data_IF_212035479024
#
_entry.id   IF_212035479024
#
_cell.length_a   1.000
_cell.length_b   1.000
_cell.length_c   1.000
_cell.angle_alpha   90.00
_cell.angle_beta   90.00
_cell.angle_gamma   90.00
#
_symmetry.space_group_name_H-M   'P 1'
#
loop_
_entity.id
_entity.type
_entity.pdbx_description
1 polymer ?
#
# COMPACT_ATOMS: atom_id res chain seq x y z
N UNK A 1 4.62 -30.27 -29.10
CA UNK A 1 4.98 -28.94 -28.05
C UNK A 1 3.95 -28.48 -26.97
N UNK A 2 4.12 -29.56 -26.04
CA UNK A 2 2.72 -28.54 -24.59
C UNK A 2 3.83 -27.54 -24.35
N UNK A 3 2.91 -26.63 -24.79
CA UNK A 3 3.69 -25.05 -24.04
C UNK A 3 3.04 -25.73 -22.59
N UNK A 4 4.07 -26.26 -21.63
CA UNK A 4 3.87 -25.74 -19.74
C UNK A 4 3.22 -23.72 -19.80
N UNK A 5 1.90 -23.98 -19.81
CA UNK A 5 1.28 -23.19 -19.29
C UNK A 5 1.68 -22.32 -17.91
N UNK A 6 3.11 -21.64 -17.63
CA UNK A 6 2.89 -21.11 -16.46
C UNK A 6 1.97 -20.77 -15.41
N UNK A 7 1.91 -21.65 -14.87
CA UNK A 7 0.47 -21.03 -13.91
C UNK A 7 1.00 -19.81 -13.06
N UNK A 8 0.90 -18.83 -13.42
CA UNK A 8 0.89 -17.07 -12.78
C UNK A 8 -0.09 -17.30 -11.38
N UNK A 9 1.26 -17.33 -10.61
CA UNK A 9 0.41 -17.21 -9.48
C UNK A 9 -0.01 -15.45 -9.58
N UNK A 10 -1.39 -15.08 -9.68
CA UNK A 10 -1.99 -14.00 -10.23
C UNK A 10 -1.66 -13.10 -9.22
N UNK A 11 -2.48 -13.81 -8.06
CA UNK A 11 -2.45 -13.44 -6.21
C UNK A 11 -1.39 -12.42 -6.08
N UNK A 12 0.13 -13.44 -5.63
CA UNK A 12 0.85 -13.34 -5.55
C UNK A 12 1.55 -11.87 -6.75
N UNK A 13 1.58 -11.82 -7.88
CA UNK A 13 2.21 -10.68 -8.40
C UNK A 13 1.53 -9.72 -8.28
N UNK A 14 -0.09 -9.86 -8.52
CA UNK A 14 -0.95 -8.43 -7.77
C UNK A 14 -0.64 -7.98 -6.63
N UNK A 15 -0.05 -8.81 -5.50
CA UNK A 15 0.31 -8.30 -3.91
C UNK A 15 1.35 -8.02 -4.08
N UNK A 16 2.73 -8.09 -5.02
CA UNK A 16 4.09 -7.49 -4.96
C UNK A 16 4.11 -6.81 -5.91
N UNK A 17 3.15 -6.43 -6.87
CA UNK A 17 2.80 -5.03 -7.27
C UNK A 17 2.03 -4.02 -6.52
N UNK A 18 1.09 -4.15 -5.48
CA UNK A 18 0.56 -3.42 -4.22
C UNK A 18 1.97 -3.08 -3.22
N UNK A 19 2.75 -4.07 -2.70
CA UNK A 19 3.92 -3.94 -1.96
C UNK A 19 4.85 -3.27 -2.39
N UNK A 20 5.30 -2.97 -3.90
CA UNK A 20 6.06 -2.08 -4.86
C UNK A 20 5.10 -0.42 -4.63
N UNK A 21 4.27 -0.73 -5.06
CA UNK A 21 3.43 1.02 -4.75
C UNK A 21 3.68 1.34 -3.32
N UNK A 22 3.36 0.39 -2.27
CA UNK A 22 3.54 1.16 -1.03
C UNK A 22 4.10 1.32 -0.64
N UNK A 23 5.34 0.54 -1.26
CA UNK A 23 7.18 1.16 -0.93
C UNK A 23 7.43 2.06 -1.18
N UNK A 24 7.10 2.29 -2.18
CA UNK A 24 7.74 3.97 -3.13
C UNK A 24 6.76 4.91 -2.25
N UNK A 25 5.47 5.06 -2.16
CA UNK A 25 4.68 5.65 -0.91
C UNK A 25 5.15 5.90 0.15
N UNK A 26 5.74 4.98 0.56
CA UNK A 26 6.45 5.30 2.34
C UNK A 26 7.98 6.16 1.67
N UNK A 27 8.47 5.45 1.02
CA UNK A 27 9.91 6.33 0.58
C UNK A 27 9.55 7.78 -0.04
N UNK A 28 8.71 7.97 -0.36
CA UNK A 28 8.65 9.55 -0.74
C UNK A 28 8.28 10.17 0.28
N UNK A 29 7.39 10.14 1.44
CA UNK A 29 6.97 11.20 2.22
C UNK A 29 7.77 11.34 3.83
N UNK A 30 8.49 9.63 4.14
CA UNK A 30 8.93 9.61 5.46
C UNK A 30 10.31 9.99 6.10
N UNK A 31 10.78 11.52 4.96
CA UNK A 31 11.92 12.07 5.50
C UNK A 31 11.28 13.78 5.20
N UNK A 32 9.76 13.69 4.79
CA UNK A 32 9.31 15.21 4.27
C UNK A 32 7.76 15.74 5.35
N UNK A 33 7.60 14.85 6.61
CA UNK A 33 6.27 14.93 7.12
C UNK A 33 7.00 16.15 8.27
N UNK A 34 6.87 17.47 8.43
CA UNK A 34 7.04 18.49 9.09
C UNK A 34 5.90 18.56 10.20
N UNK A 35 6.16 17.99 11.18
CA UNK A 35 5.10 17.70 12.03
C UNK A 35 4.44 18.38 12.68
N UNK A 36 4.97 20.05 12.58
CA UNK A 36 4.29 21.11 13.42
C UNK A 36 2.92 21.62 12.98
N UNK A 37 2.55 21.39 12.52
CA UNK A 37 1.78 22.33 11.38
C UNK A 37 0.28 21.99 11.38
N UNK A 38 0.18 20.73 11.65
CA UNK A 38 -1.64 19.99 11.86
C UNK A 38 -2.25 20.04 13.15
N UNK A 39 -1.66 20.55 14.05
CA UNK A 39 -2.33 20.23 15.29
C UNK A 39 -2.32 18.91 16.03
N UNK A 40 -1.53 18.13 15.15
CA UNK A 40 -1.34 16.30 15.69
C UNK A 40 -0.76 15.99 17.27
N UNK A 41 -1.10 15.68 17.88
CA UNK A 41 0.10 14.79 18.88
C UNK A 41 1.22 14.31 18.29
N UNK A 42 2.37 14.73 18.65
CA UNK A 42 3.66 14.33 18.89
C UNK A 42 3.51 13.25 19.06
N UNK A 43 3.21 12.46 20.02
CA UNK A 43 3.18 10.85 20.04
C UNK A 43 2.16 10.24 18.84
N UNK A 44 1.18 10.93 18.52
CA UNK A 44 0.24 9.93 17.52
C UNK A 44 1.27 9.64 16.29
N UNK A 45 1.48 11.39 16.03
CA UNK A 45 2.68 11.11 14.60
C UNK A 45 4.27 10.25 14.85
N UNK A 46 4.56 10.19 15.77
CA UNK A 46 6.01 9.33 16.48
C UNK A 46 5.36 7.95 16.41
N UNK A 47 4.48 7.49 16.52
CA UNK A 47 4.37 5.75 16.34
C UNK A 47 3.69 5.60 14.91
N UNK A 48 3.24 6.83 14.27
CA UNK A 48 2.81 6.57 12.53
C UNK A 48 4.22 6.11 11.94
N UNK A 49 5.09 6.94 12.33
CA UNK A 49 6.83 7.12 11.89
C UNK A 49 7.01 5.91 11.72
N UNK A 50 7.64 5.35 13.16
CA UNK A 50 7.93 3.91 13.36
C UNK A 50 6.90 2.89 13.08
N UNK A 51 5.63 2.46 12.71
CA UNK A 51 5.22 1.97 12.11
C UNK A 51 5.41 1.53 10.78
N UNK A 52 5.34 3.19 9.90
CA UNK A 52 6.10 3.22 8.61
C UNK A 52 7.58 2.88 8.18
N UNK A 53 8.26 2.56 9.49
CA UNK A 53 9.74 2.32 9.01
C UNK A 53 9.92 0.74 9.19
N UNK A 54 8.87 -0.05 10.59
CA UNK A 54 8.36 -1.27 10.24
C UNK A 54 7.52 -1.97 9.14
N UNK A 55 6.62 -1.33 8.52
CA UNK A 55 6.26 -1.50 7.01
C UNK A 55 6.85 -1.98 6.22
N UNK A 56 7.91 -0.24 5.76
CA UNK A 56 8.95 -0.10 5.13
C UNK A 56 10.02 -1.38 4.97
N UNK A 57 10.54 -1.89 6.34
CA UNK A 57 11.90 -2.97 6.64
C UNK A 57 10.79 -4.45 5.88
N UNK A 58 9.74 -4.48 6.12
CA UNK A 58 9.21 -5.67 6.45
C UNK A 58 8.78 -5.88 4.76
N UNK A 59 8.13 -5.01 3.44
CA UNK A 59 7.97 -4.82 2.51
C UNK A 59 9.36 -4.80 1.39
N UNK A 60 10.66 -4.88 2.41
CA UNK A 60 11.52 -4.45 1.84
C UNK A 60 12.12 -6.19 1.46
N UNK A 61 11.90 -6.75 2.89
CA UNK A 61 12.30 -8.52 3.17
C UNK A 61 11.73 -8.75 1.77
N UNK A 62 10.24 -8.52 1.25
CA UNK A 62 9.34 -9.53 0.63
C UNK A 62 9.72 -8.58 -1.31
N UNK A 63 10.10 -8.22 -1.19
CA UNK A 63 10.56 -7.23 -2.58
C UNK A 63 11.86 -7.01 -3.35
N UNK A 64 11.96 -7.10 -4.60
CA UNK A 64 13.10 -6.95 -5.26
C UNK A 64 13.70 -5.72 -4.96
N UNK A 65 15.10 -5.24 -4.88
CA UNK A 65 15.79 -3.94 -5.46
C UNK A 65 14.75 -3.10 -6.85
N UNK A 66 14.59 -1.73 -6.55
CA UNK A 66 14.40 -1.02 -7.41
C UNK A 66 15.24 -1.65 -9.12
N UNK A 67 16.16 -1.54 -9.35
CA UNK A 67 17.25 -1.86 -10.29
C UNK A 67 16.58 -3.03 -10.42
N UNK A 68 16.40 -4.09 -9.89
CA UNK A 68 16.16 -5.71 -10.00
C UNK A 68 15.04 -5.39 -11.27
N UNK A 69 14.08 -4.65 -10.63
CA UNK A 69 12.25 -4.58 -11.97
C UNK A 69 13.01 -3.84 -13.19
N UNK A 70 13.57 -2.71 -13.29
CA UNK A 70 13.90 -2.13 -14.22
C UNK A 70 14.84 -2.93 -14.93
N UNK A 71 15.53 -3.66 -14.54
CA UNK A 71 16.60 -4.80 -15.52
C UNK A 71 16.07 -5.82 -16.04
N UNK A 72 15.16 -6.38 -15.19
CA UNK A 72 14.28 -7.54 -15.45
C UNK A 72 12.57 -7.23 -16.10
N UNK A 73 12.46 -5.85 -16.46
CA UNK A 73 11.12 -4.99 -17.02
C UNK A 73 10.66 -5.89 -18.39
N UNK A 74 10.93 -6.76 -18.89
CA UNK A 74 10.77 -7.88 -20.47
C UNK A 74 10.65 -9.63 -19.75
N UNK A 75 10.99 -9.69 -18.87
CA UNK A 75 10.55 -10.61 -17.88
C UNK A 75 9.30 -10.87 -18.19
N UNK A 76 8.44 -11.73 -18.28
CA UNK A 76 7.00 -11.74 -18.22
C UNK A 76 5.97 -11.66 -16.97
N UNK A 77 7.27 -12.52 -15.62
CA UNK A 77 6.59 -12.07 -14.04
C UNK A 77 6.76 -10.38 -13.79
N UNK A 78 8.05 -10.16 -14.01
CA UNK A 78 8.01 -8.99 -13.69
C UNK A 78 7.43 -7.36 -14.35
N UNK A 79 7.01 -7.83 -16.00
CA UNK A 79 6.22 -7.40 -16.77
C UNK A 79 4.98 -6.96 -16.21
N UNK A 80 4.31 -8.14 -15.83
CA UNK A 80 2.90 -8.32 -14.49
C UNK A 80 3.19 -7.12 -13.17
N UNK A 81 4.04 -7.57 -13.07
CA UNK A 81 4.23 -6.47 -11.75
C UNK A 81 4.18 -5.45 -11.72
N UNK A 82 5.13 -4.75 -12.43
CA UNK A 82 4.80 -3.29 -12.86
C UNK A 82 3.70 -2.58 -13.70
N UNK A 83 3.18 -3.78 -14.44
CA UNK A 83 2.16 -3.56 -15.23
C UNK A 83 0.65 -3.08 -13.89
N UNK A 84 0.88 -4.14 -12.87
CA UNK A 84 0.05 -3.88 -11.55
C UNK A 84 0.28 -2.76 -10.96
N UNK A 85 1.44 -2.40 -10.80
CA UNK A 85 1.89 -1.22 -10.20
C UNK A 85 1.25 0.15 -10.76
N UNK A 86 1.55 0.15 -12.08
CA UNK A 86 1.17 1.66 -12.68
C UNK A 86 -0.29 1.52 -13.02
N UNK A 87 -1.22 0.29 -12.99
CA UNK A 87 -2.60 0.42 -12.65
C UNK A 87 -3.14 0.66 -11.72
N UNK A 88 -2.37 0.46 -10.22
CA UNK A 88 -2.81 1.25 -9.25
C UNK A 88 -2.26 2.62 -8.80
N UNK A 89 -0.84 3.09 -9.66
CA UNK A 89 -0.43 4.27 -9.67
C UNK A 89 -1.54 5.25 -10.27
N UNK A 90 -1.99 4.62 -11.46
CA UNK A 90 -2.28 5.54 -12.75
C UNK A 90 -4.31 5.55 -11.99
N UNK A 91 -4.88 4.50 -11.11
CA UNK A 91 -6.05 4.63 -10.21
C UNK A 91 -6.17 6.05 -8.98
N UNK A 92 -4.71 5.81 -8.46
CA UNK A 92 -4.56 6.45 -7.67
C UNK A 92 -4.96 8.21 -8.14
N UNK A 93 -3.81 8.82 -9.11
CA UNK A 93 -3.58 9.52 -9.95
C UNK A 93 -5.10 10.45 -10.26
N UNK A 94 -5.63 9.35 -10.99
CA UNK A 94 -6.68 9.72 -11.13
C UNK A 94 -8.17 10.21 -10.18
N UNK A 95 -7.80 9.62 -9.00
CA UNK A 95 -9.10 9.76 -8.00
C UNK A 95 -8.09 11.32 -7.19
N UNK A 96 -7.01 11.20 -7.04
CA UNK A 96 -6.35 12.76 -6.51
C UNK A 96 -6.17 13.72 -7.58
N UNK A 97 -7.02 14.90 -7.13
CA UNK A 97 -6.21 15.88 -8.47
C UNK A 97 -4.79 16.50 -8.01
N UNK A 98 -4.43 17.15 -9.11
CA UNK A 98 -3.13 17.76 -8.32
C UNK A 98 -3.54 18.90 -7.47
N UNK A 99 -2.24 19.14 -6.30
CA UNK A 99 -2.73 19.78 -5.29
C UNK A 99 -3.70 19.41 -4.00
N UNK A 100 -3.94 18.49 -4.00
CA UNK A 100 -5.04 17.56 -3.33
C UNK A 100 -4.21 16.60 -2.17
N UNK A 101 -4.64 17.70 -0.87
CA UNK A 101 -4.06 17.16 0.35
C UNK A 101 -4.61 15.46 0.32
N UNK A 102 -4.08 14.80 0.96
CA UNK A 102 -3.93 13.35 1.26
C UNK A 102 -2.91 12.81 2.37
N UNK A 103 -3.35 11.80 3.43
CA UNK A 103 -2.51 11.33 3.83
C UNK A 103 -2.16 9.88 3.11
N UNK A 104 -0.74 10.40 3.40
CA UNK A 104 0.15 8.89 2.51
C UNK A 104 -0.21 7.91 3.55
N UNK A 105 0.16 7.85 4.87
CA UNK A 105 0.43 6.75 5.90
C UNK A 105 -0.83 6.27 5.70
N UNK A 106 -2.00 6.69 6.15
CA UNK A 106 -3.57 6.30 5.94
C UNK A 106 -3.25 5.38 4.71
N UNK A 107 -3.59 5.82 3.42
CA UNK A 107 -3.62 5.24 2.32
C UNK A 107 -3.06 4.24 2.33
N UNK A 108 -1.39 3.84 2.54
CA UNK A 108 -1.16 2.54 2.39
C UNK A 108 -1.37 1.70 3.09
N UNK A 109 -1.56 2.08 4.50
CA UNK A 109 -2.36 1.08 5.62
C UNK A 109 -3.96 0.58 5.10
N UNK A 110 -4.66 1.63 4.69
CA UNK A 110 -5.88 1.11 3.87
C UNK A 110 -5.48 0.08 3.14
N UNK A 111 -4.82 0.27 2.09
CA UNK A 111 -4.74 -0.37 0.30
C UNK A 111 -4.70 -2.11 0.83
N UNK A 112 -3.40 -1.79 2.46
CA UNK A 112 -2.93 -3.21 2.95
C UNK A 112 -3.34 -4.06 3.67
N UNK A 113 -4.63 -3.24 4.63
CA UNK A 113 -5.19 -3.60 5.08
C UNK A 113 -6.71 -4.30 4.11
N UNK A 114 -7.32 -3.96 3.24
CA UNK A 114 -8.49 -4.23 2.58
C UNK A 114 -7.74 -5.50 1.84
N UNK A 115 -6.09 -5.73 1.30
CA UNK A 115 -6.10 -6.44 0.50
C UNK A 115 -5.31 -7.72 1.06
N UNK A 116 -4.68 -7.16 2.35
CA UNK A 116 -4.42 -8.78 2.91
C UNK A 116 -5.70 -9.34 4.58
N UNK A 117 -6.26 -8.22 5.12
CA UNK A 117 -7.15 -8.83 5.90
C UNK A 117 -8.39 -9.21 5.43
N UNK A 118 -9.04 -7.65 4.74
CA UNK A 118 -10.56 -8.03 4.35
C UNK A 118 -10.42 -8.97 2.85
N UNK A 119 -9.97 -8.77 1.94
CA UNK A 119 -10.36 -9.79 0.82
C UNK A 119 -9.44 -11.18 1.08
N UNK A 120 -8.54 -10.92 2.70
CA UNK A 120 -7.60 -12.52 2.76
C UNK A 120 -6.87 -12.84 1.83
N UNK A 121 -6.28 -12.02 0.71
CA UNK A 121 -5.78 -12.21 0.20
C UNK A 121 -4.21 -12.53 0.32
N UNK A 122 -3.31 -13.61 -0.24
CA UNK A 122 -2.24 -14.22 0.05
C UNK A 122 -2.08 -15.16 1.58
N UNK A 123 -2.91 -15.50 2.16
CA UNK A 123 -3.41 -15.66 4.22
C UNK A 123 -2.60 -16.48 4.71
N UNK A 124 -2.19 -17.18 3.63
CA UNK A 124 -1.48 -18.51 3.88
C UNK A 124 0.09 -18.34 3.63
N UNK A 125 0.80 -17.75 3.13
CA UNK A 125 1.71 -17.47 2.84
C UNK A 125 2.28 -16.33 3.64
N UNK A 126 4.21 -17.33 4.63
CA UNK A 126 4.43 -17.09 5.49
C UNK A 126 4.90 -15.35 5.44
N UNK A 127 5.35 -14.95 3.94
CA UNK A 127 6.47 -13.86 3.72
C UNK A 127 4.91 -13.17 3.95
N UNK A 128 3.42 -13.03 4.30
CA UNK A 128 2.71 -12.23 4.46
C UNK A 128 1.84 -11.86 5.68
N UNK A 129 1.86 -13.64 5.98
CA UNK A 129 1.76 -13.26 7.81
C UNK A 129 1.86 -11.99 8.82
N UNK A 130 3.26 -11.75 8.85
CA UNK A 130 3.41 -10.76 9.42
C UNK A 130 2.60 -9.22 9.00
N UNK A 131 2.36 -8.85 7.72
CA UNK A 131 1.11 -7.98 7.42
C UNK A 131 -0.37 -8.09 8.53
N UNK A 132 -0.97 -9.13 8.63
CA UNK A 132 -1.74 -9.69 9.41
C UNK A 132 -1.39 -9.57 10.83
N UNK A 133 -0.89 -9.82 11.60
CA UNK A 133 -0.30 -9.46 12.84
C UNK A 133 -0.29 -8.15 12.85
N UNK A 134 -0.07 -7.26 12.41
CA UNK A 134 -0.48 -5.80 12.62
C UNK A 134 -1.66 -5.87 13.27
N UNK A 135 -2.47 -5.40 14.05
CA UNK A 135 -3.53 -4.51 14.41
C UNK A 135 -3.87 -3.45 13.87
N UNK A 136 -4.53 -3.86 12.36
CA UNK A 136 -5.12 -2.54 11.71
C UNK A 136 -6.45 -1.95 12.66
N UNK A 137 -7.06 -2.31 13.50
CA UNK A 137 -7.33 -1.87 14.96
C UNK A 137 -6.74 -0.74 15.42
N UNK A 138 -5.87 -0.74 15.66
CA UNK A 138 -5.20 -0.02 16.27
C UNK A 138 -5.01 1.63 15.61
N UNK A 139 -4.55 1.07 14.75
CA UNK A 139 -4.11 2.21 13.47
C UNK A 139 -5.14 3.17 13.15
N UNK A 140 -6.66 2.38 13.09
CA UNK A 140 -7.98 2.71 12.57
C UNK A 140 -8.16 3.81 13.93
N UNK A 141 -8.07 2.88 15.12
CA UNK A 141 -8.36 3.69 16.17
C UNK A 141 -7.89 5.04 16.83
N UNK A 142 -6.69 5.20 15.82
CA UNK A 142 -5.61 6.35 16.63
C UNK A 142 -5.66 7.23 15.59
N UNK A 143 -6.00 6.62 14.09
CA UNK A 143 -6.40 7.53 13.14
C UNK A 143 -7.64 8.64 12.91
N UNK A 144 -8.53 7.51 13.23
CA UNK A 144 -10.08 7.78 13.17
C UNK A 144 -11.09 8.21 14.43
N UNK A 145 -10.12 7.42 15.71
CA UNK A 145 -11.14 7.66 16.55
C UNK A 145 -10.67 8.97 17.68
N UNK A 146 -9.56 8.14 17.87
CA UNK A 146 -8.14 9.33 18.89
C UNK A 146 -8.31 10.83 18.64
N UNK A 147 -8.09 10.91 17.07
CA UNK A 147 -7.93 12.07 16.28
C UNK A 147 -9.10 13.43 16.57
N UNK A 148 -8.64 14.18 17.29
CA UNK A 148 -9.72 15.35 17.60
C UNK A 148 -9.38 16.01 16.41
N UNK A 149 -8.68 16.60 15.40
CA UNK A 149 -8.81 17.43 14.64
C UNK A 149 -10.12 16.89 13.44
N UNK A 150 -10.60 17.56 13.02
CA UNK A 150 -11.80 16.97 12.04
C UNK A 150 -11.02 17.09 11.00
N UNK A 151 -10.67 18.04 10.46
CA UNK A 151 -10.19 18.24 8.89
C UNK A 151 -9.06 16.66 8.78
N UNK A 152 -8.46 16.82 9.77
CA UNK A 152 -7.65 15.07 9.54
C UNK A 152 -7.89 13.76 9.83
N UNK A 153 -9.11 13.98 10.29
CA UNK A 153 -10.03 12.49 10.31
C UNK A 153 -11.08 12.91 9.07
N UNK A 154 -11.60 13.82 8.15
CA UNK A 154 -12.46 14.11 6.85
C UNK A 154 -11.29 12.96 5.95
N UNK A 155 -9.89 14.01 6.06
CA UNK A 155 -8.98 13.31 5.13
C UNK A 155 -8.61 11.96 5.13
N UNK A 156 -8.19 11.17 6.47
CA UNK A 156 -8.28 9.86 7.16
C UNK A 156 -9.04 9.07 5.90
N UNK A 157 -10.67 9.54 6.75
CA UNK A 157 -11.94 8.86 5.64
C UNK A 157 -11.75 8.57 4.21
N UNK A 158 -11.46 9.63 4.03
CA UNK A 158 -11.08 9.77 2.11
C UNK A 158 -9.82 8.77 1.58
N UNK A 159 -8.94 8.67 2.50
CA UNK A 159 -7.75 7.73 2.05
C UNK A 159 -8.44 6.01 2.27
N UNK A 160 -9.37 6.31 3.23
CA UNK A 160 -10.41 4.80 3.51
C UNK A 160 -10.82 4.30 2.25
N UNK A 161 -11.61 5.26 1.39
CA UNK A 161 -12.29 4.95 0.70
C UNK A 161 -12.46 5.06 -0.95
N UNK A 162 -10.85 6.00 -0.82
CA UNK A 162 -9.89 5.77 -2.03
C UNK A 162 -9.45 4.41 -2.14
N UNK A 163 -8.53 3.80 -0.52
CA UNK A 163 -8.13 2.37 -0.91
C UNK A 163 -9.03 1.23 -1.15
N UNK A 164 -10.27 1.80 -0.96
CA UNK A 164 -11.40 0.75 -0.98
C UNK A 164 -11.33 0.66 -2.46
N UNK A 165 -12.11 1.74 -3.25
CA UNK A 165 -12.38 1.67 -4.64
C UNK A 165 -11.17 1.11 -5.26
N UNK A 166 -9.58 1.51 -5.06
CA UNK A 166 -9.00 1.05 -5.98
C UNK A 166 -8.67 -0.63 -5.84
N UNK A 167 -8.81 -0.51 -4.38
CA UNK A 167 -8.39 -2.31 -3.84
C UNK A 167 -9.23 -3.33 -4.81
N UNK A 168 -10.96 -2.66 -4.84
CA UNK A 168 -12.02 -4.17 -5.40
C UNK A 168 -11.40 -3.84 -6.65
N UNK A 169 -11.31 -2.65 -7.39
CA UNK A 169 -10.71 -2.50 -8.98
C UNK A 169 -9.43 -3.66 -9.27
N UNK A 170 -8.49 -3.00 -8.24
CA UNK A 170 -7.64 -3.96 -8.98
C UNK A 170 -7.60 -5.64 -8.18
N UNK A 171 -8.47 -6.24 -7.31
CA UNK A 171 -8.72 -7.53 -7.44
C UNK A 171 -9.64 -8.36 -8.48
N UNK A 172 -10.11 -7.00 -9.17
CA UNK A 172 -10.81 -7.50 -11.02
C UNK A 172 -9.97 -7.44 -11.92
N UNK A 173 -8.99 -6.88 -11.86
CA UNK A 173 -7.75 -6.29 -12.90
C UNK A 173 -7.20 -7.66 -12.93
N UNK A 174 -7.23 -7.76 -15.05
CA UNK A 174 -6.49 -8.86 -15.17
C UNK A 174 -5.41 -8.62 -16.14
N UNK A 175 -4.00 -9.45 -15.48
CA UNK A 175 -2.67 -8.87 -15.57
C UNK A 175 -2.25 -9.57 -16.55
N UNK A 176 -2.23 -8.69 -18.32
CA UNK A 176 -2.14 -8.90 -19.38
C UNK A 176 -0.98 -9.28 -20.05
#
# INVERSE_FOLDING_TARGET
MLQLAMILNVSKIKTESLLLFCKDLILSYKDKIDTNNYGIDKEIIDNFNDIGNDMLKQILNVTFPENYYIQNRKHYRIKAILDGYNFINKEISKNLKENESFNPSMLYFSLLALWFKELNKESRSKEYIYFILYPYSHIYDDLLVKMKNKEFKNLNIKMIELAEKIIYKFDKYDLK
#
